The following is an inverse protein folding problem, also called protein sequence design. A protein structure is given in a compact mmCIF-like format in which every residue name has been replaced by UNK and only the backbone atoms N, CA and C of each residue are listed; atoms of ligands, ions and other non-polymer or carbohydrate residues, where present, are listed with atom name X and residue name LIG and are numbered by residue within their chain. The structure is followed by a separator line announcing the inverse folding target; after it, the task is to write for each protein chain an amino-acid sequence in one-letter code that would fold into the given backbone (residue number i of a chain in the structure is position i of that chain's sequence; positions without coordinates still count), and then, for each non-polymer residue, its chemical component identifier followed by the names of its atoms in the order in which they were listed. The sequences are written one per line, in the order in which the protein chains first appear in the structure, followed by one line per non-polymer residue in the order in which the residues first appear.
data_IF_929209073731
#
_entry.id   IF_929209073731
#
_cell.length_a   1.000
_cell.length_b   1.000
_cell.length_c   1.000
_cell.angle_alpha   90.00
_cell.angle_beta   90.00
_cell.angle_gamma   90.00
#
_symmetry.space_group_name_H-M   'P 1'
#
loop_
_entity.id
_entity.type
_entity.pdbx_description
1 polymer ?
#
# COMPACT_ATOMS: atom_id res chain seq x y z
N UNK A 1 -47.11 18.91 -12.40
CA UNK A 1 -46.17 18.03 -11.95
C UNK A 1 -45.58 17.30 -12.66
N UNK A 2 -44.59 16.87 -13.63
CA UNK A 2 -44.25 15.94 -14.58
C UNK A 2 -44.07 14.67 -14.25
N UNK A 3 -44.44 13.51 -14.13
CA UNK A 3 -44.38 12.19 -13.09
C UNK A 3 -42.50 12.00 -13.44
N UNK A 4 -41.94 11.38 -12.13
CA UNK A 4 -40.92 10.70 -12.29
C UNK A 4 -40.50 9.89 -13.09
N UNK A 5 -39.41 9.78 -14.23
CA UNK A 5 -38.69 8.79 -15.08
C UNK A 5 -38.19 7.65 -14.25
N UNK A 6 -38.70 6.87 -14.34
CA UNK A 6 -37.83 5.61 -13.59
C UNK A 6 -37.35 4.72 -14.76
N UNK A 7 -36.19 4.24 -14.55
CA UNK A 7 -35.07 3.04 -15.33
C UNK A 7 -35.88 1.86 -15.76
N UNK A 8 -35.37 1.30 -16.67
CA UNK A 8 -35.95 -0.24 -17.13
C UNK A 8 -34.75 -1.26 -17.53
N UNK A 9 -35.12 -2.28 -16.21
CA UNK A 9 -33.78 -3.08 -16.33
C UNK A 9 -33.26 -3.73 -17.96
N UNK A 10 -33.93 -4.00 -19.00
CA UNK A 10 -33.91 -3.99 -20.04
C UNK A 10 -33.16 -2.96 -20.96
N UNK A 11 -33.34 -1.96 -20.57
CA UNK A 11 -32.47 -0.77 -21.18
C UNK A 11 -31.44 -0.04 -20.37
N UNK A 12 -29.83 -0.59 -20.95
CA UNK A 12 -28.91 -0.49 -20.65
C UNK A 12 -27.70 -0.60 -21.50
N UNK A 13 -26.60 0.40 -21.53
CA UNK A 13 -25.93 0.52 -22.47
C UNK A 13 -23.89 0.68 -21.30
N UNK A 14 -23.32 -0.29 -21.93
CA UNK A 14 -21.48 -0.43 -21.30
C UNK A 14 -20.77 0.23 -22.59
N UNK A 15 -20.27 1.33 -22.33
CA UNK A 15 -18.79 1.82 -22.56
C UNK A 15 -17.87 1.99 -21.94
N UNK A 16 -16.85 1.62 -22.39
CA UNK A 16 -15.45 1.95 -21.69
C UNK A 16 -14.38 3.03 -22.44
N UNK A 17 -13.74 3.88 -21.38
CA UNK A 17 -13.62 5.32 -22.05
C UNK A 17 -11.79 5.12 -21.32
N UNK A 18 -11.11 5.51 -22.99
CA UNK A 18 -9.83 5.69 -22.49
C UNK A 18 -8.72 4.52 -23.33
N UNK A 19 -9.40 3.94 -24.19
CA UNK A 19 -8.55 2.89 -24.56
C UNK A 19 -9.32 2.85 -26.20
N UNK A 20 -8.57 3.24 -26.88
CA UNK A 20 -8.98 3.33 -28.58
C UNK A 20 -9.90 4.65 -29.68
N UNK A 21 -10.00 4.30 -30.63
CA UNK A 21 -10.90 5.21 -31.25
C UNK A 21 -12.15 5.22 -30.96
N UNK A 22 -12.86 6.55 -30.71
CA UNK A 22 -14.27 6.78 -30.90
C UNK A 22 -14.68 5.57 -30.84
N UNK A 23 -15.40 5.17 -31.88
CA UNK A 23 -16.64 4.08 -31.95
C UNK A 23 -16.41 2.73 -30.88
N UNK A 24 -14.71 2.28 -30.79
CA UNK A 24 -14.69 0.75 -30.00
C UNK A 24 -14.71 1.48 -28.54
N UNK A 25 -15.25 2.09 -27.93
CA UNK A 25 -15.71 2.27 -26.61
C UNK A 25 -17.15 2.05 -26.24
N UNK A 26 -18.09 1.75 -27.46
CA UNK A 26 -18.96 1.18 -26.77
C UNK A 26 -19.41 -0.51 -27.19
N UNK A 27 -19.39 -1.02 -25.76
CA UNK A 27 -19.07 -2.88 -25.84
C UNK A 27 -20.20 -3.32 -26.12
N UNK A 28 -21.48 -2.02 -26.60
CA UNK A 28 -22.58 -3.30 -26.80
C UNK A 28 -23.63 -3.35 -26.09
N UNK A 29 -24.68 -4.24 -26.47
CA UNK A 29 -26.18 -4.18 -25.52
C UNK A 29 -25.82 -5.37 -25.14
N UNK A 30 -25.90 -5.64 -23.78
CA UNK A 30 -26.01 -6.78 -22.83
C UNK A 30 -27.48 -7.17 -22.42
N UNK A 31 -27.79 -8.58 -22.19
CA UNK A 31 -28.96 -9.43 -21.56
C UNK A 31 -28.68 -9.16 -20.46
N UNK A 32 -27.70 -8.85 -19.44
CA UNK A 32 -27.76 -8.63 -18.19
C UNK A 32 -26.44 -8.44 -17.61
N UNK A 33 -26.64 -7.55 -16.19
CA UNK A 33 -25.55 -6.42 -15.51
C UNK A 33 -25.81 -7.54 -14.32
N UNK A 34 -25.17 -7.70 -13.49
CA UNK A 34 -25.16 -8.02 -12.10
C UNK A 34 -23.92 -7.31 -11.30
N UNK A 35 -24.06 -7.34 -9.94
CA UNK A 35 -22.76 -7.19 -9.20
C UNK A 35 -22.27 -6.04 -8.92
N UNK A 36 -23.32 -5.02 -9.21
CA UNK A 36 -23.06 -3.50 -8.77
C UNK A 36 -23.80 -3.37 -7.47
N UNK A 37 -22.81 -3.68 -6.60
CA UNK A 37 -22.78 -3.92 -5.02
C UNK A 37 -22.17 -3.41 -4.38
N UNK A 38 -22.34 -2.43 -3.39
CA UNK A 38 -20.67 -1.98 -2.00
C UNK A 38 -21.09 -2.45 -0.82
N UNK A 39 -20.28 -3.17 -0.19
CA UNK A 39 -19.98 -3.85 0.96
C UNK A 39 -19.41 -2.80 2.10
N UNK A 40 -20.06 -2.04 2.81
CA UNK A 40 -19.19 -1.30 4.08
C UNK A 40 -19.02 -2.31 5.37
N UNK A 41 -17.80 -2.89 5.02
CA UNK A 41 -17.31 -3.36 6.10
C UNK A 41 -17.06 -2.82 7.57
N UNK A 42 -17.71 -3.76 8.57
CA UNK A 42 -18.23 -3.51 10.29
C UNK A 42 -17.24 -4.36 10.98
N UNK A 43 -16.99 -3.77 12.06
CA UNK A 43 -15.79 -4.40 13.03
C UNK A 43 -16.64 -3.83 14.32
N UNK A 44 -16.92 -5.15 15.38
CA UNK A 44 -17.26 -4.71 16.34
C UNK A 44 -16.27 -4.82 17.44
N UNK A 45 -16.32 -3.72 18.24
CA UNK A 45 -15.28 -3.32 19.58
C UNK A 45 -16.46 -3.56 20.86
N UNK A 46 -15.83 -4.48 21.43
CA UNK A 46 -16.54 -4.35 22.91
C UNK A 46 -15.82 -3.35 23.71
N UNK A 47 -16.27 -2.83 24.18
CA UNK A 47 -15.91 -1.82 25.42
C UNK A 47 -15.95 -2.03 26.40
N UNK A 48 -14.87 -2.12 27.39
CA UNK A 48 -14.85 -2.93 29.16
C UNK A 48 -16.00 -2.06 29.57
N UNK A 49 -16.69 -2.06 30.54
CA UNK A 49 -17.60 -1.71 31.09
C UNK A 49 -19.23 -1.03 30.79
N UNK A 50 -19.37 -1.69 29.06
CA UNK A 50 -20.89 -1.08 28.28
C UNK A 50 -20.77 -2.84 27.84
N UNK A 51 -22.32 -2.83 28.51
CA UNK A 51 -22.85 -4.66 28.09
C UNK A 51 -24.22 -3.92 27.20
N UNK A 52 -24.37 -2.77 26.91
CA UNK A 52 -26.15 -2.71 26.44
C UNK A 52 -25.54 -2.73 25.04
N UNK A 53 -25.10 -2.23 24.26
CA UNK A 53 -24.51 -2.66 22.73
C UNK A 53 -23.06 -2.50 22.18
N UNK A 54 -22.00 -2.76 21.31
CA UNK A 54 -21.21 -2.93 20.80
C UNK A 54 -20.87 -1.82 19.93
N UNK A 55 -19.46 -1.07 20.41
CA UNK A 55 -18.82 -0.25 19.70
C UNK A 55 -18.88 -0.33 17.83
N UNK A 56 -19.27 -0.18 16.81
CA UNK A 56 -19.23 -0.57 15.60
C UNK A 56 -18.21 0.43 14.72
N UNK A 57 -16.82 0.13 14.45
CA UNK A 57 -15.68 0.70 13.65
C UNK A 57 -16.33 0.45 12.16
N UNK A 58 -16.25 1.69 11.47
CA UNK A 58 -15.69 1.62 10.20
C UNK A 58 -14.53 0.53 9.78
N UNK A 59 -14.98 -0.23 8.78
CA UNK A 59 -13.64 -1.26 8.05
C UNK A 59 -13.90 -0.77 6.40
N UNK A 60 -13.19 -1.64 6.02
CA UNK A 60 -12.99 -1.56 4.15
C UNK A 60 -14.37 -1.46 3.55
N UNK A 61 -14.74 -0.87 2.47
CA UNK A 61 -15.47 -0.87 1.52
C UNK A 61 -15.08 -1.54 0.53
N UNK A 62 -15.73 -2.85 0.03
CA UNK A 62 -15.65 -3.73 -0.77
C UNK A 62 -17.09 -3.58 -2.14
N UNK A 63 -15.99 -3.21 -3.27
CA UNK A 63 -17.23 -3.65 -4.40
C UNK A 63 -16.93 -5.02 -4.85
N UNK A 64 -18.37 -5.23 -5.41
CA UNK A 64 -18.59 -6.79 -5.79
C UNK A 64 -18.13 -7.13 -7.21
N UNK A 65 -17.96 -7.89 -8.17
CA UNK A 65 -17.73 -8.21 -9.23
C UNK A 65 -18.55 -7.60 -9.79
N UNK A 66 -18.60 -7.39 -10.85
CA UNK A 66 -19.75 -6.92 -12.15
C UNK A 66 -19.44 -8.52 -13.69
N UNK A 67 -20.53 -8.74 -13.25
CA UNK A 67 -20.80 -9.50 -14.70
C UNK A 67 -21.68 -9.17 -15.47
N UNK A 68 -21.68 -9.16 -16.82
CA UNK A 68 -21.97 -9.19 -18.12
C UNK A 68 -22.61 -10.22 -18.60
N UNK A 69 -23.71 -10.75 -19.25
CA UNK A 69 -23.79 -11.40 -20.08
C UNK A 69 -24.82 -11.20 -21.20
N UNK A 70 -24.81 -11.98 -22.02
CA UNK A 70 -25.38 -11.42 -23.59
C UNK A 70 -25.46 -12.34 -24.29
N UNK A 71 -26.08 -12.77 -25.83
CA UNK A 71 -25.44 -13.67 -26.95
C UNK A 71 -24.87 -13.28 -27.85
N UNK A 72 -24.30 -13.91 -27.94
CA UNK A 72 -23.27 -13.60 -28.82
C UNK A 72 -23.94 -13.19 -30.15
N UNK A 73 -23.33 -11.74 -30.55
CA UNK A 73 -23.49 -11.12 -31.52
C UNK A 73 -22.62 -10.14 -32.79
N UNK A 74 -23.30 -10.71 -34.04
CA UNK A 74 -21.98 -10.55 -34.78
C UNK A 74 -21.31 -9.04 -34.89
N UNK A 75 -21.71 -8.32 -34.33
CA UNK A 75 -21.07 -6.59 -33.97
C UNK A 75 -20.39 -6.40 -32.77
N UNK A 76 -21.00 -7.13 -31.56
CA UNK A 76 -20.92 -6.55 -30.40
C UNK A 76 -19.70 -7.43 -29.96
N UNK A 77 -19.35 -8.65 -30.32
CA UNK A 77 -18.78 -9.73 -29.95
C UNK A 77 -17.27 -9.66 -30.32
N UNK A 78 -17.32 -9.31 -31.95
CA UNK A 78 -15.88 -8.65 -31.94
C UNK A 78 -15.32 -7.26 -31.38
N UNK A 79 -16.01 -6.69 -30.69
CA UNK A 79 -15.35 -5.46 -30.31
C UNK A 79 -15.33 -5.78 -28.96
N UNK A 80 -15.87 -6.41 -28.35
CA UNK A 80 -15.59 -7.13 -26.87
C UNK A 80 -14.23 -7.88 -27.13
N UNK A 81 -13.72 -8.67 -28.25
CA UNK A 81 -12.51 -9.59 -28.06
C UNK A 81 -11.68 -8.17 -28.49
N UNK A 82 -11.69 -7.46 -29.75
CA UNK A 82 -10.73 -6.19 -29.51
C UNK A 82 -10.50 -5.97 -28.50
N UNK A 83 -10.85 -5.33 -27.57
CA UNK A 83 -10.43 -4.34 -26.52
C UNK A 83 -9.94 -5.42 -25.41
N UNK A 84 -10.28 -6.79 -25.33
CA UNK A 84 -9.91 -7.75 -24.48
C UNK A 84 -8.41 -7.88 -25.21
N UNK A 85 -8.19 -8.02 -26.48
CA UNK A 85 -6.70 -8.62 -27.00
C UNK A 85 -6.00 -7.40 -26.50
N UNK A 86 -6.24 -5.80 -26.83
CA UNK A 86 -5.27 -4.80 -26.11
C UNK A 86 -5.24 -4.67 -24.96
N UNK A 87 -6.24 -5.15 -23.87
CA UNK A 87 -5.93 -5.41 -22.89
C UNK A 87 -4.79 -5.92 -22.53
N UNK A 88 -4.91 -7.32 -23.07
CA UNK A 88 -3.61 -8.40 -22.77
C UNK A 88 -2.65 -8.16 -23.52
N UNK A 89 -2.65 -7.57 -24.69
CA UNK A 89 -1.25 -6.87 -25.10
C UNK A 89 -0.85 -5.77 -24.44
N UNK A 90 -1.51 -4.56 -23.21
CA UNK A 90 -0.76 -3.70 -22.40
C UNK A 90 -0.83 -4.67 -21.56
N UNK A 91 -0.97 -5.92 -20.94
CA UNK A 91 -0.97 -6.71 -19.93
C UNK A 91 0.26 -7.77 -20.30
N UNK A 92 0.56 -7.91 -21.01
CA UNK A 92 1.67 -8.66 -21.76
C UNK A 92 3.32 -8.26 -21.89
N UNK A 93 3.07 -7.31 -22.81
CA UNK A 93 3.85 -6.53 -23.34
C UNK A 93 4.63 -5.41 -21.75
N UNK A 94 3.76 -4.92 -20.81
CA UNK A 94 3.94 -4.63 -19.93
C UNK A 94 5.57 -4.76 -19.03
N UNK A 95 6.52 -5.61 -19.84
CA UNK A 95 7.74 -6.18 -19.25
C UNK A 95 8.68 -5.08 -18.58
N UNK A 96 8.16 -4.04 -17.91
CA UNK A 96 9.16 -3.05 -17.03
C UNK A 96 7.85 -3.03 -15.63
N UNK A 97 6.79 -2.48 -15.38
CA UNK A 97 6.34 -3.01 -14.15
C UNK A 97 4.82 -3.19 -14.33
N UNK A 98 4.38 -3.93 -13.10
CA UNK A 98 2.66 -4.11 -13.18
C UNK A 98 1.82 -3.11 -12.47
N UNK A 99 3.18 -1.87 -12.47
CA UNK A 99 2.27 -0.85 -11.99
C UNK A 99 1.08 -0.06 -12.89
N UNK A 100 1.66 -0.27 -14.15
CA UNK A 100 1.41 1.12 -15.36
C UNK A 100 -0.11 0.61 -16.05
N UNK A 101 -0.64 -0.73 -15.68
CA UNK A 101 -2.18 -0.85 -16.05
C UNK A 101 -2.79 -0.64 -15.47
N UNK A 102 -3.35 0.72 -15.26
CA UNK A 102 -3.96 1.35 -13.94
C UNK A 102 -5.43 1.16 -14.19
N UNK A 103 -6.17 0.07 -15.68
CA UNK A 103 -7.45 -0.56 -15.97
C UNK A 103 -7.79 1.09 -16.64
N UNK A 104 -9.62 0.67 -16.81
CA UNK A 104 -9.92 1.39 -18.04
C UNK A 104 -11.45 2.29 -17.07
N UNK A 105 -11.55 3.30 -17.55
CA UNK A 105 -13.07 3.66 -16.82
C UNK A 105 -14.32 3.34 -17.43
N UNK A 106 -15.33 2.60 -16.63
CA UNK A 106 -15.88 1.79 -17.76
C UNK A 106 -17.74 2.04 -17.23
N UNK A 107 -18.67 2.45 -17.55
CA UNK A 107 -19.51 3.46 -17.86
C UNK A 107 -20.83 2.20 -18.11
N UNK A 108 -21.36 2.34 -17.04
CA UNK A 108 -23.16 1.62 -17.11
C UNK A 108 -23.62 2.43 -17.05
N UNK A 109 -25.06 2.85 -17.78
CA UNK A 109 -26.14 3.51 -18.14
C UNK A 109 -27.67 3.06 -18.22
N UNK A 110 -28.01 3.07 -17.15
CA UNK A 110 -29.38 2.67 -17.24
C UNK A 110 -30.36 3.76 -17.81
N UNK A 111 -31.43 3.36 -18.74
CA UNK A 111 -32.39 4.20 -19.92
C UNK A 111 -33.56 4.20 -19.01
N UNK A 112 -34.78 4.44 -19.56
CA UNK A 112 -36.15 4.19 -19.48
C UNK A 112 -36.79 3.59 -21.19
N UNK A 113 -36.15 3.82 -22.11
CA UNK A 113 -36.16 3.43 -23.44
C UNK A 113 -34.97 2.95 -24.70
N UNK A 114 -35.40 1.97 -25.09
CA UNK A 114 -34.25 1.61 -26.33
C UNK A 114 -33.79 2.93 -27.17
N UNK A 115 -33.85 4.19 -27.13
CA UNK A 115 -33.56 5.64 -27.34
C UNK A 115 -32.17 6.01 -26.52
N UNK A 116 -31.14 5.91 -27.48
CA UNK A 116 -30.04 6.40 -27.28
C UNK A 116 -29.99 7.84 -27.11
N UNK A 117 -30.46 8.83 -27.47
CA UNK A 117 -30.78 10.25 -26.72
C UNK A 117 -31.40 10.50 -25.99
N UNK A 118 -32.17 10.04 -25.31
CA UNK A 118 -32.62 10.54 -23.98
C UNK A 118 -31.31 10.49 -22.54
N UNK A 119 -31.32 11.15 -21.60
CA UNK A 119 -30.79 10.87 -20.75
C UNK A 119 -30.80 10.26 -19.81
N UNK A 120 -29.49 9.69 -19.52
CA UNK A 120 -29.36 8.24 -18.51
C UNK A 120 -30.27 8.53 -17.27
N UNK A 121 -31.22 7.74 -16.90
CA UNK A 121 -31.86 8.03 -16.04
C UNK A 121 -30.48 7.70 -14.36
N UNK A 122 -29.37 6.93 -14.60
CA UNK A 122 -28.84 6.56 -14.12
C UNK A 122 -27.42 6.06 -14.12
N UNK A 123 -26.38 6.57 -13.88
CA UNK A 123 -24.89 6.34 -14.32
C UNK A 123 -24.17 5.77 -13.41
N UNK A 124 -23.38 4.25 -13.55
CA UNK A 124 -22.26 3.94 -13.10
C UNK A 124 -20.58 4.11 -13.33
N UNK A 125 -19.87 4.84 -12.64
CA UNK A 125 -18.80 4.81 -13.44
C UNK A 125 -18.10 4.43 -12.67
N UNK A 126 -17.62 3.01 -13.21
CA UNK A 126 -16.50 1.80 -12.72
C UNK A 126 -15.26 2.14 -12.72
N UNK A 127 -14.59 2.65 -11.71
CA UNK A 127 -12.96 3.22 -11.94
C UNK A 127 -12.24 2.27 -12.59
N UNK A 128 -11.22 2.09 -12.88
CA UNK A 128 -9.93 1.25 -12.52
C UNK A 128 -10.46 -0.36 -12.89
N UNK A 129 -10.89 -0.18 -13.86
CA UNK A 129 -12.27 -1.67 -14.42
C UNK A 129 -10.81 -2.83 -15.18
N UNK A 130 -10.84 -3.61 -14.76
CA UNK A 130 -10.54 -4.69 -15.47
C UNK A 130 -11.10 -6.12 -15.32
N UNK A 131 -10.83 -6.29 -16.70
CA UNK A 131 -11.74 -8.06 -17.07
C UNK A 131 -10.60 -9.06 -16.12
N UNK A 132 -11.42 -9.66 -15.69
CA UNK A 132 -11.44 -11.05 -15.05
C UNK A 132 -11.22 -12.20 -15.84
N UNK A 133 -12.52 -12.32 -16.66
CA UNK A 133 -12.54 -13.54 -17.17
C UNK A 133 -13.49 -12.86 -18.50
N UNK A 134 -13.06 -13.99 -19.63
CA UNK A 134 -14.53 -13.44 -21.05
C UNK A 134 -14.39 -15.10 -20.89
N UNK A 135 -15.56 -15.67 -21.42
CA UNK A 135 -16.15 -16.97 -21.49
C UNK A 135 -17.12 -16.90 -22.88
N UNK A 136 -16.93 -17.73 -23.62
CA UNK A 136 -17.51 -18.12 -25.02
C UNK A 136 -18.87 -18.94 -24.49
N UNK A 137 -19.61 -19.18 -25.64
CA UNK A 137 -20.55 -19.90 -25.51
C UNK A 137 -20.12 -21.26 -25.62
N UNK A 138 -20.78 -22.72 -24.83
CA UNK A 138 -20.81 -24.06 -25.18
C UNK A 138 -21.06 -24.33 -26.33
N UNK A 139 -20.40 -24.53 -27.64
CA UNK A 139 -20.68 -25.13 -28.42
C UNK A 139 -21.13 -26.84 -28.53
N UNK A 140 -22.32 -27.41 -28.33
CA UNK A 140 -22.23 -28.46 -28.32
C UNK A 140 -23.71 -28.93 -29.77
N UNK A 141 -23.67 -29.82 -30.84
CA UNK A 141 -24.10 -30.29 -32.10
C UNK A 141 -25.49 -30.44 -31.48
N UNK A 142 -25.83 -31.59 -30.59
CA UNK A 142 -26.85 -31.51 -29.81
C UNK A 142 -28.05 -30.71 -29.31
N UNK A 143 -27.68 -29.01 -29.18
CA UNK A 143 -28.04 -28.25 -27.91
C UNK A 143 -28.77 -26.98 -29.06
N UNK A 144 -30.20 -27.17 -28.84
CA UNK A 144 -30.72 -26.19 -29.67
C UNK A 144 -30.80 -24.32 -28.92
N UNK A 145 -29.96 -24.44 -28.11
CA UNK A 145 -29.90 -22.89 -27.07
C UNK A 145 -29.46 -21.87 -28.04
N UNK A 146 -29.33 -20.41 -27.14
CA UNK A 146 -28.83 -19.36 -27.53
C UNK A 146 -27.16 -19.25 -26.79
N UNK A 147 -26.39 -18.89 -28.33
CA UNK A 147 -25.35 -18.81 -28.07
C UNK A 147 -24.78 -17.84 -26.88
N UNK A 148 -24.33 -17.65 -26.02
CA UNK A 148 -24.35 -16.98 -24.83
C UNK A 148 -22.67 -16.50 -24.40
N UNK A 149 -22.42 -15.45 -24.28
CA UNK A 149 -21.14 -15.05 -24.01
C UNK A 149 -21.04 -14.37 -22.42
N UNK A 150 -20.11 -14.24 -21.28
CA UNK A 150 -19.87 -13.89 -20.38
C UNK A 150 -18.95 -12.80 -20.01
N UNK A 151 -18.93 -12.21 -19.38
CA UNK A 151 -17.64 -10.79 -18.91
C UNK A 151 -17.71 -10.75 -17.70
N UNK A 152 -16.42 -10.66 -16.60
CA UNK A 152 -16.41 -10.56 -15.64
C UNK A 152 -15.45 -9.61 -14.93
N UNK A 153 -15.40 -8.34 -14.63
CA UNK A 153 -14.63 -7.28 -14.51
C UNK A 153 -14.74 -7.16 -12.47
N UNK A 154 -13.34 -6.48 -12.52
CA UNK A 154 -13.17 -5.98 -11.12
C UNK A 154 -12.87 -4.81 -11.31
N UNK A 155 -13.11 -3.92 -10.45
CA UNK A 155 -13.06 -2.40 -10.52
C UNK A 155 -12.81 -1.48 -8.95
N UNK A 156 -12.48 -0.28 -9.19
CA UNK A 156 -12.45 0.01 -7.70
C UNK A 156 -12.98 1.07 -7.31
N UNK A 157 -14.17 0.73 -7.25
CA UNK A 157 -15.81 1.69 -6.93
C UNK A 157 -16.14 2.25 -8.10
N UNK A 158 -17.33 2.83 -7.60
CA UNK A 158 -18.46 3.81 -8.29
C UNK A 158 -18.78 5.19 -7.48
N UNK A 159 -18.88 5.40 -6.21
CA UNK A 159 -19.20 5.88 -5.31
C UNK A 159 -18.28 7.21 -5.72
N UNK A 160 -18.60 8.36 -5.85
CA UNK A 160 -18.00 9.80 -5.46
C UNK A 160 -18.17 9.70 -4.63
N UNK A 161 -16.60 9.82 -3.89
CA UNK A 161 -16.44 10.49 -2.76
C UNK A 161 -15.94 12.06 -2.55
N UNK A 162 -16.73 13.08 -2.83
CA UNK A 162 -16.50 14.34 -2.53
C UNK A 162 -15.10 14.79 -1.77
N UNK A 163 -14.43 14.34 -2.24
CA UNK A 163 -13.30 15.35 -1.26
C UNK A 163 -12.09 14.62 -2.28
N UNK A 164 -12.50 14.78 -3.03
CA UNK A 164 -11.24 14.94 -4.88
C UNK A 164 -10.77 16.64 -4.63
N UNK A 165 -11.31 17.59 -4.01
CA UNK A 165 -10.99 18.86 -4.35
C UNK A 165 -9.80 19.43 -3.26
N UNK A 166 -9.45 19.14 -1.69
CA UNK A 166 -8.58 19.57 -1.28
C UNK A 166 -7.71 18.92 -0.06
N UNK A 167 -7.68 17.64 0.04
CA UNK A 167 -6.79 16.89 0.93
C UNK A 167 -6.75 15.38 0.53
N UNK A 168 -5.45 15.24 0.41
CA UNK A 168 -4.60 14.13 0.11
C UNK A 168 -5.31 12.93 0.82
N UNK A 169 -6.26 12.17 0.02
CA UNK A 169 -6.31 10.68 0.35
C UNK A 169 -5.11 10.42 -0.38
N UNK A 170 -4.17 9.37 0.59
CA UNK A 170 -3.02 8.80 0.33
C UNK A 170 -3.52 7.35 -0.24
N UNK A 171 -4.27 7.77 -1.40
CA UNK A 171 -4.45 6.06 -2.19
C UNK A 171 -4.01 6.56 -3.87
N UNK A 172 -2.64 6.62 -3.77
CA UNK A 172 -1.96 6.82 -5.01
C UNK A 172 -0.28 6.92 -4.53
N UNK A 173 0.41 7.32 -6.06
CA UNK A 173 2.03 7.33 -5.56
C UNK A 173 2.83 7.77 -4.52
N UNK A 174 1.74 8.77 -3.97
CA UNK A 174 2.13 9.44 -2.67
C UNK A 174 2.05 8.80 -1.26
N UNK A 175 1.28 7.69 -1.16
CA UNK A 175 0.99 6.54 0.11
C UNK A 175 2.31 5.77 -0.26
N UNK A 176 2.79 5.58 -1.43
CA UNK A 176 4.36 4.89 -1.31
C UNK A 176 5.53 4.49 -0.20
N UNK A 177 5.57 3.40 0.56
CA UNK A 177 6.41 3.22 1.18
C UNK A 177 7.97 3.70 0.39
N UNK A 178 8.57 4.11 1.15
CA UNK A 178 10.21 4.45 0.61
C UNK A 178 11.27 3.74 1.76
N UNK A 179 12.13 3.53 1.27
CA UNK A 179 13.27 3.64 1.91
C UNK A 179 14.99 4.29 1.25
N UNK A 180 15.27 5.73 1.83
CA UNK A 180 16.40 5.82 1.25
C UNK A 180 17.58 5.88 1.82
N UNK A 181 19.13 6.14 1.29
CA UNK A 181 20.07 6.52 2.38
C UNK A 181 20.15 7.51 3.23
N UNK A 182 20.19 7.92 3.88
CA UNK A 182 20.68 8.76 4.93
C UNK A 182 21.76 9.94 4.23
N UNK A 183 22.71 8.85 3.96
CA UNK A 183 24.24 9.34 3.23
C UNK A 183 24.30 9.77 1.81
N UNK A 184 23.45 9.11 0.81
CA UNK A 184 23.63 9.01 -0.14
C UNK A 184 21.79 9.34 -1.21
N UNK A 185 21.84 10.62 -1.28
CA UNK A 185 20.42 10.91 -1.37
C UNK A 185 19.89 10.01 -3.12
N UNK A 186 20.88 9.46 -3.84
CA UNK A 186 20.86 8.94 -4.65
C UNK A 186 20.43 7.36 -4.96
N UNK A 187 20.12 7.00 -3.86
CA UNK A 187 19.80 5.63 -3.70
C UNK A 187 18.77 5.40 -2.97
N UNK A 188 17.78 5.20 -3.62
CA UNK A 188 16.06 5.22 -3.34
C UNK A 188 15.48 3.54 -3.77
N UNK A 189 14.70 3.04 -2.97
CA UNK A 189 13.79 1.86 -3.15
C UNK A 189 12.69 2.02 -3.33
N UNK A 190 11.65 2.44 -3.59
CA UNK A 190 10.33 2.22 -3.52
C UNK A 190 9.57 1.47 -3.63
N UNK A 191 8.35 1.39 -2.59
CA UNK A 191 7.79 -0.13 -2.80
C UNK A 191 6.41 0.08 -3.71
N UNK A 192 5.99 -0.85 -4.17
CA UNK A 192 4.22 -0.66 -5.65
C UNK A 192 3.21 -0.03 -4.47
N UNK A 193 3.40 -0.25 -3.02
CA UNK A 193 2.39 -0.01 -1.95
C UNK A 193 2.74 -0.09 -0.35
N UNK A 194 2.18 1.30 0.22
CA UNK A 194 2.41 0.42 1.80
C UNK A 194 1.96 -0.39 2.55
N UNK A 195 2.49 -1.81 2.86
CA UNK A 195 2.19 -2.98 3.53
C UNK A 195 1.13 -3.05 4.19
N UNK A 196 0.17 -4.01 4.18
CA UNK A 196 -1.15 -3.83 4.82
C UNK A 196 -1.24 -3.93 6.36
N UNK A 197 0.07 -4.24 7.12
CA UNK A 197 0.10 -4.40 8.52
C UNK A 197 1.75 -3.67 8.47
N UNK A 198 1.76 -3.13 9.53
CA UNK A 198 3.36 -2.42 10.06
C UNK A 198 3.46 -3.10 11.68
N UNK A 199 4.14 -3.97 11.65
CA UNK A 199 4.78 -4.78 13.23
C UNK A 199 6.17 -3.99 14.11
N UNK A 200 5.08 -3.27 15.27
CA UNK A 200 6.30 -2.56 16.12
C UNK A 200 6.59 -3.25 17.56
N UNK A 201 8.05 -3.92 17.58
CA UNK A 201 8.05 -4.40 18.68
C UNK A 201 9.58 -3.37 19.41
N UNK A 202 8.87 -3.75 20.84
CA UNK A 202 10.50 -3.21 21.46
C UNK A 202 10.67 -4.03 22.83
N UNK A 203 12.04 -4.73 22.22
CA UNK A 203 12.26 -5.53 23.24
C UNK A 203 13.44 -5.51 24.31
N UNK A 204 13.13 -5.22 25.48
CA UNK A 204 14.39 -5.45 26.28
C UNK A 204 15.30 -6.57 26.76
N UNK A 205 16.19 -6.60 26.35
CA UNK A 205 17.17 -7.77 27.01
C UNK A 205 17.63 -8.13 28.16
N UNK A 206 17.23 -8.52 28.43
CA UNK A 206 18.07 -8.60 30.38
C UNK A 206 18.99 -9.67 30.25
N UNK A 207 20.47 -9.21 30.31
CA UNK A 207 21.55 -10.59 30.18
C UNK A 207 22.25 -10.48 30.95
N UNK A 208 21.95 -9.94 32.11
CA UNK A 208 22.40 -10.30 33.81
C UNK A 208 21.80 -9.95 34.95
N UNK A 209 21.53 -10.76 35.50
CA UNK A 209 21.11 -10.89 36.99
C UNK A 209 22.61 -10.76 37.78
N UNK A 210 23.10 -9.64 38.21
CA UNK A 210 24.27 -9.61 39.62
C UNK A 210 23.44 -9.65 40.53
N UNK A 211 23.04 -11.13 41.41
CA UNK A 211 22.72 -10.59 42.78
C UNK A 211 23.92 -10.74 44.20
N UNK A 212 23.97 -9.38 43.96
CA UNK A 212 24.32 -8.92 45.20
C UNK A 212 23.46 -7.82 46.38
N UNK A 213 23.90 -8.18 47.28
CA UNK A 213 22.49 -7.64 48.53
C UNK A 213 21.74 -6.22 48.34
N UNK A 214 22.22 -5.79 47.43
CA UNK A 214 21.36 -4.25 46.62
C UNK A 214 21.45 -4.43 45.23
N UNK A 215 20.35 -5.07 45.25
CA UNK A 215 19.64 -5.74 43.62
C UNK A 215 19.82 -4.45 42.74
N UNK A 216 20.77 -4.09 42.31
CA UNK A 216 20.29 -3.19 40.84
C UNK A 216 20.51 -3.83 39.54
N UNK A 217 19.58 -3.58 38.85
CA UNK A 217 19.20 -4.22 37.56
C UNK A 217 19.78 -3.54 36.25
N UNK A 218 21.02 -4.06 36.53
CA UNK A 218 21.57 -3.44 35.11
C UNK A 218 21.18 -4.10 33.79
N UNK A 219 20.30 -2.80 33.10
CA UNK A 219 20.65 -3.19 31.71
C UNK A 219 21.23 -2.87 30.40
N UNK A 220 21.93 -4.40 30.48
CA UNK A 220 22.82 -4.36 29.16
C UNK A 220 22.91 -3.58 28.31
N UNK A 221 21.31 -3.11 27.57
CA UNK A 221 20.59 -2.27 26.48
C UNK A 221 19.98 -2.14 26.27
N UNK A 222 19.54 -0.92 26.15
CA UNK A 222 18.58 -0.37 25.61
C UNK A 222 17.92 -0.74 24.66
N UNK A 223 16.47 -0.39 25.04
CA UNK A 223 15.42 -1.22 24.43
C UNK A 223 14.87 -0.61 22.69
N UNK A 224 15.28 -1.35 21.96
CA UNK A 224 15.39 -0.52 20.35
C UNK A 224 14.02 -0.94 20.09
N UNK A 225 13.26 -0.23 19.22
CA UNK A 225 12.47 -0.61 18.01
C UNK A 225 12.74 -1.31 17.11
N UNK A 226 12.26 -3.00 17.01
CA UNK A 226 12.11 -3.44 15.47
C UNK A 226 10.85 -3.42 14.93
N UNK A 227 11.01 -2.89 14.27
CA UNK A 227 10.17 -2.64 12.94
C UNK A 227 10.10 -3.93 12.07
N UNK A 228 8.83 -4.70 11.90
CA UNK A 228 8.97 -5.59 10.57
C UNK A 228 7.74 -5.15 9.44
N UNK A 229 8.27 -5.42 8.22
CA UNK A 229 7.71 -4.75 7.00
C UNK A 229 7.06 -6.21 6.26
N UNK A 230 6.20 -6.63 6.50
CA UNK A 230 5.78 -7.57 5.56
C UNK A 230 5.14 -7.43 3.99
N UNK A 231 5.07 -8.47 3.40
CA UNK A 231 4.48 -8.31 2.07
C UNK A 231 4.91 -7.22 1.14
N UNK A 232 6.11 -6.64 1.09
CA UNK A 232 6.54 -5.54 0.22
C UNK A 232 6.93 -5.78 -1.36
N UNK A 233 6.11 -5.35 -2.20
CA UNK A 233 6.14 -5.75 -3.58
C UNK A 233 7.36 -4.56 -4.33
N UNK A 234 8.05 -5.00 -5.47
CA UNK A 234 9.17 -4.43 -6.18
C UNK A 234 7.96 -5.38 -7.87
N UNK A 235 7.91 -4.21 -8.69
CA UNK A 235 7.34 -4.93 -9.79
C UNK A 235 8.40 -4.04 -11.18
N UNK A 236 8.91 -4.79 -11.58
CA UNK A 236 9.72 -4.36 -13.08
C UNK A 236 11.14 -5.18 -12.97
N UNK A 237 11.29 -5.57 -14.11
CA UNK A 237 13.12 -6.16 -14.23
C UNK A 237 14.23 -5.22 -14.03
N UNK A 238 14.17 -3.59 -14.32
CA UNK A 238 15.47 -3.09 -13.19
C UNK A 238 15.28 -2.64 -12.24
N UNK A 239 13.96 -2.34 -11.77
CA UNK A 239 13.59 -2.32 -10.36
C UNK A 239 13.88 -3.04 -9.69
N UNK A 240 13.50 -4.34 -9.62
CA UNK A 240 13.33 -5.41 -8.93
C UNK A 240 15.21 -5.68 -8.80
N UNK A 241 16.11 -5.66 -10.07
CA UNK A 241 17.95 -5.47 -9.72
C UNK A 241 17.98 -4.70 -9.34
N UNK A 242 17.46 -3.40 -9.34
CA UNK A 242 18.56 -1.94 -8.62
C UNK A 242 17.83 -2.66 -7.34
N UNK A 243 16.95 -2.02 -7.00
CA UNK A 243 16.40 -2.26 -5.57
C UNK A 243 16.74 -3.05 -4.75
N UNK A 244 16.50 -4.83 -5.30
CA UNK A 244 17.26 -5.47 -4.39
C UNK A 244 18.82 -5.20 -4.30
N UNK A 245 19.49 -5.00 -5.11
CA UNK A 245 20.60 -4.65 -5.49
C UNK A 245 20.96 -3.95 -4.00
N UNK A 246 20.44 -2.55 -4.08
CA UNK A 246 20.69 -1.57 -3.28
C UNK A 246 20.48 -2.32 -1.48
N UNK A 247 19.38 -2.90 -1.57
CA UNK A 247 18.81 -3.39 0.11
C UNK A 247 19.86 -4.39 0.42
N UNK A 248 20.90 -5.15 -0.62
CA UNK A 248 21.77 -5.90 -0.56
C UNK A 248 22.74 -5.09 -0.22
N UNK A 249 23.17 -3.89 -0.60
CA UNK A 249 23.80 -3.08 -0.46
C UNK A 249 23.86 -2.91 0.81
N UNK A 250 22.96 -2.42 1.14
CA UNK A 250 22.65 -1.73 2.72
C UNK A 250 22.97 -2.58 3.80
N UNK A 251 22.92 -4.12 3.46
CA UNK A 251 23.13 -5.08 4.61
C UNK A 251 24.84 -4.95 4.92
N UNK A 252 25.78 -4.60 3.91
CA UNK A 252 27.22 -4.98 4.10
C UNK A 252 27.44 -3.86 5.02
N UNK A 253 28.48 -3.95 5.72
CA UNK A 253 29.27 -3.37 6.63
C UNK A 253 30.06 -2.46 5.64
N UNK A 254 29.95 -0.71 6.16
CA UNK A 254 30.74 -0.13 5.72
C UNK A 254 32.36 -0.28 6.20
N UNK A 255 33.07 -0.26 5.45
CA UNK A 255 34.48 -0.60 5.91
C UNK A 255 35.02 0.20 6.69
N UNK A 256 35.24 0.28 7.71
CA UNK A 256 36.02 0.65 8.58
C UNK A 256 37.44 2.20 8.22
N UNK A 257 37.51 2.92 8.08
CA UNK A 257 38.44 3.89 7.42
C UNK A 257 39.98 3.16 8.02
N UNK A 258 40.35 3.28 7.27
CA UNK A 258 41.71 1.97 7.74
C UNK A 258 42.61 3.61 7.82
N UNK A 259 43.17 2.57 9.42
CA UNK A 259 43.87 3.13 10.46
C UNK A 259 45.39 3.62 9.50
N UNK A 260 45.57 4.91 9.43
CA UNK A 260 47.07 5.48 9.09
C UNK A 260 48.23 4.50 9.73
N UNK A 261 49.17 4.19 8.44
CA UNK A 261 49.75 3.01 9.07
C UNK A 261 50.64 3.87 10.73
N UNK A 262 49.97 2.99 11.63
CA UNK A 262 51.02 2.76 12.70
C UNK A 262 52.26 3.12 13.09
N UNK A 263 53.13 3.62 13.39
CA UNK A 263 54.15 3.20 13.53
C UNK A 263 54.24 2.30 15.04
N UNK A 264 55.45 0.79 15.48
CA UNK A 264 54.69 -0.11 16.39
C UNK A 264 54.99 0.56 17.48
N UNK A 265 53.90 0.53 18.65
CA UNK A 265 54.46 0.60 20.43
C UNK A 265 52.95 0.84 20.97
N UNK A 266 51.81 0.67 20.73
CA UNK A 266 50.40 0.99 21.69
C UNK A 266 49.55 -0.11 21.53
N UNK A 267 49.81 -0.44 22.90
CA UNK A 267 49.18 -1.53 23.65
C UNK A 267 46.95 -1.45 22.90
N UNK A 268 46.41 -2.80 22.55
CA UNK A 268 45.46 -2.29 22.01
C UNK A 268 44.52 -2.68 23.38
N UNK A 269 43.28 -1.82 23.87
CA UNK A 269 42.65 -1.75 24.53
C UNK A 269 41.23 -2.25 23.86
N UNK A 270 41.16 -3.74 24.28
CA UNK A 270 39.88 -4.45 23.94
C UNK A 270 38.23 -4.08 24.33
N UNK A 271 37.91 -2.92 23.91
CA UNK A 271 36.56 -2.66 24.20
C UNK A 271 35.93 -2.99 23.48
N UNK A 272 34.67 -3.33 24.05
CA UNK A 272 33.38 -3.71 23.58
C UNK A 272 33.04 -3.91 22.18
N UNK A 273 33.31 -5.15 21.89
CA UNK A 273 32.93 -5.78 20.33
C UNK A 273 32.02 -5.06 19.44
N UNK A 274 30.60 -5.35 19.67
CA UNK A 274 29.72 -5.05 19.76
C UNK A 274 28.95 -3.74 19.36
N UNK A 275 29.67 -2.72 20.33
CA UNK A 275 28.66 -1.91 19.87
C UNK A 275 29.36 -0.91 18.42
N UNK A 276 30.55 -1.50 18.27
CA UNK A 276 31.58 -1.14 16.65
C UNK A 276 30.65 -2.07 15.39
N UNK A 277 29.97 -3.35 15.13
CA UNK A 277 29.52 -3.74 14.75
C UNK A 277 28.10 -2.52 14.01
N UNK A 278 27.38 -1.98 14.70
CA UNK A 278 26.37 -0.95 13.98
C UNK A 278 27.33 0.28 13.48
N UNK A 279 28.01 0.70 13.95
CA UNK A 279 28.59 1.85 13.46
C UNK A 279 29.35 1.87 11.86
N UNK A 280 29.13 0.63 11.78
CA UNK A 280 29.83 -0.07 10.15
C UNK A 280 28.73 -0.39 9.48
N UNK A 281 27.48 -0.02 10.27
CA UNK A 281 25.86 -0.64 8.63
C UNK A 281 25.47 0.71 8.55
N UNK A 282 24.96 0.79 7.66
CA UNK A 282 24.41 2.05 6.97
C UNK A 282 23.04 2.86 7.48
N UNK A 283 23.04 4.49 7.48
CA UNK A 283 22.13 5.00 7.74
C UNK A 283 20.68 4.43 6.38
N UNK A 284 19.59 4.41 6.98
CA UNK A 284 18.22 4.43 6.03
C UNK A 284 17.16 5.01 6.60
N UNK A 285 16.42 5.94 5.61
CA UNK A 285 14.94 6.20 6.27
C UNK A 285 14.19 5.48 5.95
N UNK A 286 13.35 5.38 7.06
CA UNK A 286 12.24 5.00 6.04
C UNK A 286 10.87 6.21 6.18
N UNK A 287 10.20 5.93 4.70
CA UNK A 287 9.54 6.53 4.96
C UNK A 287 8.19 6.39 4.15
N UNK A 288 6.44 6.57 5.18
CA UNK A 288 5.39 6.02 5.30
C UNK A 288 4.57 6.91 5.14
N UNK A 289 4.17 7.21 3.37
CA UNK A 289 3.08 7.90 3.29
C UNK A 289 3.55 9.44 2.80
N UNK A 290 2.55 10.36 2.76
CA UNK A 290 3.09 11.74 1.72
C UNK A 290 4.46 12.58 2.68
N UNK A 291 5.52 12.95 1.87
CA UNK A 291 6.74 13.25 2.43
C UNK A 291 6.87 14.45 3.62
N UNK A 292 5.42 15.51 3.45
CA UNK A 292 5.16 16.40 4.25
C UNK A 292 4.24 15.71 5.95
N UNK A 293 3.42 15.03 5.44
CA UNK A 293 2.86 14.36 6.79
C UNK A 293 2.91 13.03 6.91
N UNK A 294 3.99 12.18 6.80
CA UNK A 294 4.36 10.85 6.53
C UNK A 294 5.05 10.01 8.10
N UNK A 295 5.04 9.18 8.40
CA UNK A 295 5.75 8.50 9.13
C UNK A 295 7.30 8.52 8.70
N UNK A 296 8.17 9.42 9.09
CA UNK A 296 9.74 9.76 9.28
C UNK A 296 10.66 8.98 10.23
N UNK A 297 11.66 7.66 9.69
CA UNK A 297 12.47 7.20 10.99
C UNK A 297 13.23 7.28 10.36
N UNK A 298 14.54 7.09 11.14
CA UNK A 298 15.97 6.51 10.53
C UNK A 298 16.33 4.96 11.73
N UNK A 299 16.38 3.94 10.47
CA UNK A 299 16.60 2.59 10.79
C UNK A 299 18.19 2.20 10.37
N UNK A 300 18.37 1.18 10.59
CA UNK A 300 19.26 0.34 10.20
C UNK A 300 18.54 -0.97 9.61
N UNK A 301 18.81 -1.63 8.47
CA UNK A 301 18.42 -2.88 7.68
C UNK A 301 18.75 -4.07 8.66
N UNK A 302 18.49 -4.91 9.15
CA UNK A 302 19.21 -5.69 10.26
C UNK A 302 18.78 -7.37 9.06
N UNK A 303 17.82 -7.43 8.57
CA UNK A 303 17.75 -8.90 7.97
C UNK A 303 16.86 -8.85 6.80
N UNK A 304 16.76 -9.33 5.67
CA UNK A 304 15.78 -9.21 4.56
C UNK A 304 15.79 -10.82 3.92
N UNK A 305 14.33 -10.99 3.87
CA UNK A 305 13.82 -12.01 2.86
C UNK A 305 13.03 -11.68 1.51
N UNK A 306 14.16 -12.24 -0.01
CA UNK A 306 13.48 -12.14 -0.96
C UNK A 306 12.80 -13.59 -1.46
N UNK A 307 11.32 -12.96 -1.91
CA UNK A 307 11.39 -14.41 -2.70
C UNK A 307 10.76 -13.75 -3.93
N UNK A 308 11.13 -14.35 -5.47
CA UNK A 308 11.10 -14.02 -6.69
C UNK A 308 10.00 -14.72 -7.33
N UNK A 309 8.83 -14.32 -7.67
CA UNK A 309 7.57 -14.85 -8.21
C UNK A 309 7.09 -14.44 -9.87
N UNK A 310 7.83 -13.90 -10.51
CA UNK A 310 7.97 -13.79 -11.91
C UNK A 310 9.05 -13.27 -12.49
N UNK A 311 9.64 -14.18 -13.71
CA UNK A 311 10.98 -13.93 -14.75
C UNK A 311 10.34 -13.18 -15.77
N UNK A 312 11.57 -12.63 -16.97
CA UNK A 312 11.40 -12.50 -18.27
C UNK A 312 11.34 -13.88 -19.16
N UNK A 313 11.30 -14.03 -20.00
CA UNK A 313 11.67 -14.52 -21.66
C UNK A 313 13.27 -14.79 -21.32
N UNK A 314 13.93 -13.65 -20.53
CA UNK A 314 15.49 -13.84 -20.85
C UNK A 314 15.84 -14.34 -19.56
N UNK A 315 14.64 -14.61 -18.48
CA UNK A 315 15.77 -15.22 -16.93
C UNK A 315 15.80 -14.61 -16.32
N UNK A 316 15.36 -13.05 -16.24
CA UNK A 316 15.70 -12.06 -15.12
C UNK A 316 14.52 -11.85 -14.25
N UNK A 317 14.91 -11.99 -12.99
CA UNK A 317 13.74 -11.18 -12.22
C UNK A 317 12.92 -9.97 -12.42
N UNK A 318 11.31 -10.11 -12.61
CA UNK A 318 10.73 -9.23 -12.63
C UNK A 318 9.50 -8.92 -11.79
N UNK A 319 9.64 -10.04 -10.84
CA UNK A 319 8.95 -9.30 -9.48
C UNK A 319 9.51 -10.12 -8.43
N UNK A 320 9.50 -9.43 -7.43
CA UNK A 320 9.88 -10.25 -6.13
C UNK A 320 9.08 -9.39 -4.62
N UNK A 321 8.78 -10.35 -4.15
CA UNK A 321 8.21 -9.97 -2.53
C UNK A 321 9.40 -10.06 -1.74
N UNK A 322 9.49 -8.41 -0.99
CA UNK A 322 10.80 -8.64 0.21
C UNK A 322 9.53 -8.46 1.74
N UNK A 323 10.24 -9.25 2.63
CA UNK A 323 10.28 -9.10 4.21
C UNK A 323 11.63 -8.16 4.62
N UNK A 324 11.35 -7.26 4.89
CA UNK A 324 12.26 -6.52 6.07
C UNK A 324 12.17 -6.57 7.52
N UNK A 325 13.62 -6.52 8.34
CA UNK A 325 13.28 -7.14 9.12
C UNK A 325 14.49 -5.39 9.72
N UNK A 326 13.85 -4.06 10.28
CA UNK A 326 14.73 -2.77 10.68
C UNK A 326 14.76 -2.55 12.00
N UNK A 327 16.01 -2.16 12.42
CA UNK A 327 16.06 -1.58 13.65
C UNK A 327 15.81 0.28 13.92
N UNK A 328 15.23 0.97 14.99
CA UNK A 328 15.90 2.28 14.80
C UNK A 328 17.10 2.60 15.42
N UNK A 329 17.38 3.49 14.46
CA UNK A 329 18.82 3.98 14.67
C UNK A 329 18.51 5.41 15.75
N UNK A 330 19.19 4.53 17.02
CA UNK A 330 19.35 5.72 17.96
C UNK A 330 19.68 4.68 19.26
N UNK A 331 19.79 5.66 20.59
CA UNK A 331 19.85 5.08 21.69
C UNK A 331 18.55 5.33 22.18
N UNK A 332 17.63 4.37 22.61
CA UNK A 332 16.44 4.22 23.73
C UNK A 332 16.57 4.87 25.06
N UNK A 333 16.51 6.37 25.12
CA UNK A 333 17.44 7.76 25.91
C UNK A 333 17.24 8.63 25.78
N UNK A 334 16.02 9.20 25.18
CA UNK A 334 15.94 11.00 25.18
C UNK A 334 14.54 11.21 25.99
N UNK A 335 14.43 10.82 26.90
CA UNK A 335 13.74 11.59 28.14
C UNK A 335 13.70 13.08 28.21
N UNK A 336 12.97 14.11 27.79
CA UNK A 336 13.72 15.09 28.20
C UNK A 336 13.19 15.38 29.45
N UNK A 337 14.52 15.41 30.52
CA UNK A 337 14.85 15.97 31.55
C UNK A 337 14.77 17.59 31.51
N UNK A 338 13.96 18.07 31.91
CA UNK A 338 13.47 19.85 31.79
C UNK A 338 14.75 20.18 32.46
N UNK A 339 15.50 21.32 31.93
CA UNK A 339 16.56 21.39 32.28
C UNK A 339 16.51 21.92 33.46
N UNK A 340 16.75 22.12 34.25
CA UNK A 340 17.01 22.68 35.55
C UNK A 340 18.70 23.71 35.50
N UNK A 341 18.32 24.85 35.12
CA UNK A 341 19.48 25.21 35.20
C UNK A 341 19.15 27.47 36.14
N UNK A 342 19.30 27.02 36.48
CA UNK A 342 19.82 28.16 37.90
C UNK A 342 20.28 28.80 37.33
N UNK A 343 19.07 30.75 37.75
CA UNK A 343 19.10 31.58 37.69
C UNK A 343 18.65 32.42 39.17
N UNK A 344 19.95 32.61 40.34
CA UNK A 344 19.69 32.95 41.41
C UNK A 344 20.00 34.44 41.38
N UNK A 345 18.67 35.32 41.65
CA UNK A 345 18.96 36.22 42.31
C UNK A 345 17.27 37.15 42.67
N UNK A 346 17.16 37.54 43.93
CA UNK A 346 16.08 38.47 44.33
C UNK A 346 14.99 38.60 43.56
N UNK A 347 13.71 38.54 44.45
CA UNK A 347 13.56 39.47 45.68
C UNK A 347 12.49 38.26 46.14
N UNK A 348 12.58 38.28 48.20
CA UNK A 348 11.47 37.73 48.72
C UNK A 348 10.56 38.99 48.58
N UNK A 349 9.53 38.03 48.96
CA UNK A 349 8.04 38.82 49.38
C UNK A 349 7.05 38.46 49.85
N UNK A 350 6.43 37.53 50.63
CA UNK A 350 5.55 36.99 51.69
C UNK A 350 3.94 37.27 50.60
N UNK A 351 3.18 36.67 50.20
CA UNK A 351 1.72 36.63 50.68
C UNK A 351 1.05 35.04 51.15
N UNK A 352 0.77 34.77 52.22
CA UNK A 352 0.31 33.92 52.64
C UNK A 352 -0.83 34.28 52.69
N UNK A 353 -2.34 34.07 52.12
CA UNK A 353 -3.49 33.62 52.61
C UNK A 353 -4.59 33.24 51.98
N UNK A 354 -4.74 32.34 51.96
CA UNK A 354 -6.03 31.16 51.94
C UNK A 354 -7.09 31.30 53.02
N UNK A 355 -8.35 31.67 52.86
CA UNK A 355 -9.14 31.69 53.79
C UNK A 355 -10.29 33.18 54.22
N UNK A 356 -10.76 34.01 53.53
CA UNK A 356 -11.89 34.09 54.06
C UNK A 356 -13.03 35.02 53.24
N UNK A 357 -13.44 35.31 52.36
CA UNK A 357 -14.75 35.48 52.11
C UNK A 357 -15.88 35.19 51.20
#
# INVERSE_FOLDING_TARGET
MTAPAFGLTIWFDVSVLGLGPADDHQLGQWSSCTGLGVEFGTEEFGEGGRYDCPAVLPGRIKYTRVTLQRAVSTTDSPRVQRWLERVAAQWINSGRSAADFAGVELVIKLRDSPRSDGAPIQEWRLRNAIPVSWNGPTLAATGGGVATEQLVLVHQGFLTTKASDSAAHATGSDGKLKLASVTDSTKEVVFQYTPETVRLSRKHLINSLTTNPTSELKLTRPARLGITLGQLRVDGAAEVRAGIGLLSEWMRPIPAPQPPPSMPGEPTDSGTTEDKSYRTLQRLRVTLGSADDGISQEVILTGMDVTYDRFTAAGDPCRAQVVLTLEEFGAAGGGEQPAETSTGTSSAQKLADTRKR
#
